data_IF_041733423766
#
_entry.id   IF_041733423766
#
_cell.length_a   1.000
_cell.length_b   1.000
_cell.length_c   1.000
_cell.angle_alpha   90.00
_cell.angle_beta   90.00
_cell.angle_gamma   90.00
#
_symmetry.space_group_name_H-M   'P 1'
#
loop_
_entity.id
_entity.type
_entity.pdbx_description
1 polymer ?
#
# COMPACT_ATOMS: atom_id res chain seq x y z
N UNK A 1 -36.91 -40.23 -25.50
CA UNK A 1 -36.92 -39.95 -24.19
C UNK A 1 -35.11 -38.75 -24.38
N UNK A 2 -35.81 -37.16 -24.22
CA UNK A 2 -34.70 -36.77 -24.12
C UNK A 2 -33.83 -36.71 -22.72
N UNK A 3 -32.63 -36.87 -22.97
CA UNK A 3 -31.58 -37.51 -21.31
C UNK A 3 -31.26 -35.29 -21.18
N UNK A 4 -31.95 -34.98 -20.31
CA UNK A 4 -31.70 -33.63 -19.42
C UNK A 4 -30.16 -33.99 -18.89
N UNK A 5 -29.81 -33.18 -19.60
CA UNK A 5 -27.99 -33.65 -18.65
C UNK A 5 -27.81 -32.04 -17.99
N UNK A 6 -28.12 -32.14 -16.54
CA UNK A 6 -27.39 -30.81 -15.89
C UNK A 6 -26.41 -30.74 -15.57
N UNK A 7 -25.99 -29.89 -16.08
CA UNK A 7 -24.76 -29.31 -16.21
C UNK A 7 -25.39 -28.66 -14.73
N UNK A 8 -24.32 -29.16 -13.51
CA UNK A 8 -24.18 -28.87 -12.46
C UNK A 8 -23.00 -27.54 -12.61
N UNK A 9 -23.09 -26.33 -12.66
CA UNK A 9 -22.26 -24.79 -12.62
C UNK A 9 -21.50 -25.18 -10.93
N UNK A 10 -20.57 -26.36 -10.80
CA UNK A 10 -19.57 -25.81 -9.44
C UNK A 10 -18.99 -24.66 -9.43
N UNK A 11 -19.90 -23.56 -8.89
CA UNK A 11 -19.50 -22.54 -8.32
C UNK A 11 -18.55 -22.62 -7.18
N UNK A 12 -17.33 -22.88 -7.47
CA UNK A 12 -15.89 -22.59 -6.63
C UNK A 12 -15.82 -21.52 -5.96
N UNK A 13 -15.87 -21.52 -4.30
CA UNK A 13 -15.95 -20.55 -4.09
C UNK A 13 -14.67 -19.49 -3.63
N UNK A 14 -14.93 -18.73 -4.80
CA UNK A 14 -13.63 -17.55 -5.00
C UNK A 14 -12.97 -17.19 -3.19
N UNK A 15 -12.08 -17.88 -2.78
CA UNK A 15 -11.71 -17.33 -1.34
C UNK A 15 -11.01 -15.88 -1.63
N UNK A 16 -11.85 -14.89 -1.47
CA UNK A 16 -11.23 -13.55 -1.48
C UNK A 16 -10.71 -13.18 -0.22
N UNK A 17 -8.88 -13.94 -0.22
CA UNK A 17 -7.46 -13.40 0.71
C UNK A 17 -7.75 -11.85 0.90
N UNK A 18 -8.05 -11.74 2.39
CA UNK A 18 -8.22 -10.19 2.46
C UNK A 18 -6.67 -9.74 2.25
N UNK A 19 -6.25 -8.68 1.37
CA UNK A 19 -5.25 -8.24 1.61
C UNK A 19 -4.43 -7.44 2.75
N UNK A 20 -3.43 -8.27 2.88
CA UNK A 20 -2.54 -8.31 3.87
C UNK A 20 -1.32 -6.81 3.27
N UNK A 21 -0.74 -6.00 4.57
CA UNK A 21 0.51 -4.82 4.04
C UNK A 21 1.41 -5.87 3.55
N UNK A 22 1.95 -5.60 2.74
CA UNK A 22 3.50 -5.88 1.74
C UNK A 22 4.51 -5.46 1.65
N UNK A 23 5.19 -6.39 2.73
CA UNK A 23 6.84 -5.79 3.32
C UNK A 23 7.28 -5.21 1.79
N UNK A 24 7.82 -4.33 1.93
CA UNK A 24 8.91 -3.68 0.67
C UNK A 24 10.50 -3.44 0.73
N UNK A 25 10.64 -3.98 -0.27
CA UNK A 25 12.45 -3.55 -0.12
C UNK A 25 12.78 -2.52 -1.57
N UNK A 26 14.03 -2.64 -1.95
CA UNK A 26 14.25 -1.54 -2.29
C UNK A 26 13.44 -1.82 -4.12
N UNK A 27 14.37 -3.50 -4.32
CA UNK A 27 13.88 -3.90 -5.60
C UNK A 27 12.89 -3.99 -6.08
N UNK A 28 11.79 -4.22 -5.21
CA UNK A 28 9.95 -4.48 -4.88
C UNK A 28 10.01 -2.85 -5.73
N UNK A 29 10.18 -1.82 -4.83
CA UNK A 29 9.97 -0.70 -4.83
C UNK A 29 10.37 0.03 -6.77
N UNK A 30 11.14 -0.29 -6.87
CA UNK A 30 11.75 -0.46 -8.50
C UNK A 30 10.82 -0.78 -9.04
N UNK A 31 10.38 -2.15 -9.03
CA UNK A 31 9.56 -2.86 -9.54
C UNK A 31 8.60 -2.51 -9.97
N UNK A 32 8.06 -2.50 -8.77
CA UNK A 32 6.53 -1.73 -8.42
C UNK A 32 6.08 -0.54 -8.38
N UNK A 33 6.67 0.38 -7.87
CA UNK A 33 6.65 1.54 -7.49
C UNK A 33 6.89 2.73 -8.47
N UNK A 34 8.06 3.33 -8.37
CA UNK A 34 8.73 3.86 -9.20
C UNK A 34 10.06 3.23 -9.68
N UNK A 35 11.07 3.18 -10.79
CA UNK A 35 12.46 3.43 -11.26
C UNK A 35 12.84 4.50 -10.92
N UNK A 36 13.51 5.22 -9.87
CA UNK A 36 14.44 6.34 -9.82
C UNK A 36 15.88 5.82 -10.29
N UNK A 37 16.43 4.96 -10.62
CA UNK A 37 17.20 4.56 -10.98
C UNK A 37 17.44 4.97 -12.65
N UNK A 38 16.62 4.70 -13.35
CA UNK A 38 16.84 5.46 -14.72
C UNK A 38 16.19 6.89 -14.86
N UNK A 39 15.28 7.48 -14.50
CA UNK A 39 15.08 8.79 -14.34
C UNK A 39 14.58 9.83 -12.98
N UNK A 40 14.81 10.80 -12.95
CA UNK A 40 14.46 11.94 -11.28
C UNK A 40 12.93 11.84 -11.61
N UNK A 41 12.32 11.71 -12.71
CA UNK A 41 11.07 12.04 -12.94
C UNK A 41 10.08 11.09 -11.86
N UNK A 42 9.07 11.59 -11.03
CA UNK A 42 7.99 10.29 -10.58
C UNK A 42 6.97 9.84 -11.79
N UNK A 43 7.53 8.50 -11.84
CA UNK A 43 6.24 8.31 -12.96
C UNK A 43 5.91 7.17 -12.10
N UNK A 44 4.46 6.51 -11.68
CA UNK A 44 4.18 5.11 -10.48
C UNK A 44 3.54 4.53 -11.79
N UNK A 45 4.90 2.84 -11.35
CA UNK A 45 4.35 1.85 -12.40
C UNK A 45 3.03 0.82 -11.74
N UNK A 46 2.38 1.13 -10.62
CA UNK A 46 0.76 0.25 -10.20
C UNK A 46 -0.16 0.63 -11.07
N UNK A 47 -1.12 -0.12 -10.90
CA UNK A 47 -2.00 -0.04 -11.65
C UNK A 47 -3.75 0.42 -10.10
N UNK A 48 -2.83 0.50 -8.87
CA UNK A 48 -3.91 0.92 -8.37
C UNK A 48 -3.45 1.65 -7.05
N UNK A 49 -3.88 2.67 -6.82
CA UNK A 49 -3.00 3.51 -5.56
C UNK A 49 -2.66 3.00 -4.30
N UNK A 50 -1.28 3.66 -4.26
CA UNK A 50 -0.37 2.96 -3.04
C UNK A 50 -0.53 3.83 -1.58
N UNK A 51 -0.56 3.13 -0.68
CA UNK A 51 -0.12 3.65 0.52
C UNK A 51 1.50 2.78 0.76
N UNK A 52 2.68 3.90 1.08
CA UNK A 52 4.12 2.72 1.88
C UNK A 52 3.95 3.70 3.25
N UNK A 53 3.84 3.07 4.39
CA UNK A 53 4.43 3.00 5.45
C UNK A 53 5.85 2.86 5.80
N UNK A 54 6.82 3.85 5.87
CA UNK A 54 8.24 4.09 6.58
C UNK A 54 7.87 3.97 8.29
N UNK A 55 8.74 2.94 8.46
CA UNK A 55 8.60 2.50 9.91
C UNK A 55 9.91 2.02 10.82
N UNK A 56 10.06 1.54 12.12
CA UNK A 56 11.31 0.99 12.21
C UNK A 56 10.56 0.09 13.82
N UNK A 57 11.37 -0.78 14.13
CA UNK A 57 11.18 -1.99 14.75
C UNK A 57 10.43 -1.50 16.38
N UNK A 58 11.93 -0.25 16.99
CA UNK A 58 12.04 0.34 17.61
C UNK A 58 10.74 1.40 17.89
N UNK A 59 10.46 2.13 16.93
CA UNK A 59 9.38 3.12 17.11
C UNK A 59 8.20 2.55 17.25
N UNK A 60 8.02 3.37 18.79
CA UNK A 60 6.74 3.15 19.60
C UNK A 60 5.44 3.52 18.76
N UNK A 61 5.55 5.02 17.90
CA UNK A 61 3.96 5.64 17.13
C UNK A 61 3.73 4.41 16.03
N UNK A 62 5.06 4.32 14.95
CA UNK A 62 4.86 3.30 13.95
C UNK A 62 4.24 1.89 14.64
N UNK A 63 4.39 1.20 15.87
CA UNK A 63 3.60 -0.19 15.95
C UNK A 63 2.38 0.01 16.69
N UNK A 64 1.89 1.36 16.72
CA UNK A 64 0.46 2.26 17.07
C UNK A 64 -0.06 1.71 15.74
N UNK A 65 0.83 2.67 14.19
CA UNK A 65 -0.33 2.14 13.25
C UNK A 65 -0.37 1.07 12.61
N UNK A 66 0.69 0.20 12.48
CA UNK A 66 0.47 -1.12 12.45
C UNK A 66 -0.65 -1.45 12.34
N UNK A 67 -1.61 -1.68 13.30
CA UNK A 67 -3.17 -2.40 13.11
C UNK A 67 -4.06 -1.39 12.17
N UNK A 68 -3.98 -0.36 12.08
CA UNK A 68 -4.39 0.81 11.13
C UNK A 68 -4.16 0.36 10.07
N UNK A 69 -2.95 0.17 9.68
CA UNK A 69 -2.39 -0.22 8.13
C UNK A 69 -3.01 -1.24 7.93
N UNK A 70 -3.11 -2.43 9.24
CA UNK A 70 -3.99 -3.78 8.32
C UNK A 70 -5.47 -3.73 8.32
N UNK A 71 -6.41 -3.19 8.78
CA UNK A 71 -7.56 -2.74 8.60
C UNK A 71 -7.55 -1.84 7.44
N UNK A 72 -6.86 -0.97 7.50
CA UNK A 72 -6.95 -0.30 5.85
C UNK A 72 -6.53 -1.15 4.54
N UNK A 73 -6.49 -2.36 4.31
CA UNK A 73 -5.81 -3.40 3.63
C UNK A 73 -6.86 -3.90 3.53
N UNK A 74 -7.63 -4.56 4.22
CA UNK A 74 -8.31 -5.07 4.49
C UNK A 74 -9.78 -4.40 3.80
N UNK A 75 -10.32 -3.44 4.25
CA UNK A 75 -11.24 -2.72 4.28
C UNK A 75 -10.84 -2.12 2.51
N UNK A 76 -10.30 -1.75 2.05
CA UNK A 76 -9.71 -1.51 0.78
C UNK A 76 -8.97 -2.23 0.27
N UNK A 77 -9.08 -3.37 0.05
CA UNK A 77 -8.55 -4.77 -0.58
C UNK A 77 -9.24 -4.44 -2.16
N UNK A 78 -8.30 -4.67 -3.41
CA UNK A 78 -8.95 -4.44 -4.78
C UNK A 78 -8.49 -3.19 -5.00
N UNK A 79 -8.94 -2.53 -4.00
CA UNK A 79 -8.91 -0.92 -4.59
C UNK A 79 -8.00 -0.25 -4.58
N UNK A 80 -6.92 0.03 -3.31
CA UNK A 80 -5.44 0.22 -2.86
C UNK A 80 -4.47 -0.57 -2.47
N UNK A 81 -3.03 -0.61 -2.76
CA UNK A 81 -2.34 -1.34 -1.68
C UNK A 81 -1.27 -0.29 -0.76
N UNK A 82 -1.43 -1.56 0.47
CA UNK A 82 -0.62 -0.44 1.48
C UNK A 82 0.68 -1.99 1.31
N UNK A 83 1.99 -0.82 0.74
CA UNK A 83 3.22 -1.35 1.75
C UNK A 83 3.78 -0.88 2.95
N UNK A 84 4.62 -1.36 3.43
CA UNK A 84 5.72 -1.22 4.46
C UNK A 84 6.75 -1.55 4.34
N UNK A 85 8.05 -0.50 4.35
CA UNK A 85 9.18 -0.22 4.38
C UNK A 85 9.99 0.21 5.58
N UNK A 86 11.26 -0.99 6.17
CA UNK A 86 11.86 -1.23 7.48
C UNK A 86 12.97 -0.05 6.57
N UNK A 87 12.74 1.49 7.70
CA UNK A 87 14.06 2.73 7.05
C UNK A 87 15.58 1.71 7.62
N UNK A 88 15.49 1.11 8.91
CA UNK A 88 16.83 0.58 8.81
C UNK A 88 17.16 -0.16 8.08
N UNK A 89 16.52 -1.04 7.71
CA UNK A 89 16.93 -2.34 6.39
C UNK A 89 17.12 -1.44 4.86
N UNK A 90 16.42 -0.48 4.77
CA UNK A 90 15.89 -0.14 3.45
C UNK A 90 16.02 1.89 3.34
N UNK A 91 17.55 2.49 3.52
CA UNK A 91 18.05 3.38 3.95
C UNK A 91 18.11 4.42 2.89
N UNK A 92 18.20 3.56 1.57
CA UNK A 92 18.04 4.22 0.53
C UNK A 92 16.66 4.66 0.18
N UNK A 93 15.53 3.94 0.03
CA UNK A 93 14.68 4.40 0.46
C UNK A 93 14.04 5.43 1.48
N UNK A 94 14.17 5.17 2.41
CA UNK A 94 14.29 6.26 3.71
C UNK A 94 14.79 7.92 2.92
N UNK A 95 16.22 7.53 2.59
CA UNK A 95 16.37 9.12 1.85
C UNK A 95 15.48 9.32 0.87
N UNK A 96 15.24 8.80 0.00
CA UNK A 96 14.51 9.20 -1.20
C UNK A 96 13.20 10.13 -0.97
N UNK A 97 12.48 9.75 0.09
CA UNK A 97 11.37 10.19 0.54
C UNK A 97 11.70 11.36 1.50
N UNK A 98 12.62 11.53 2.37
CA UNK A 98 13.37 12.08 3.20
C UNK A 98 12.53 12.34 4.33
N UNK A 99 12.70 10.51 4.97
CA UNK A 99 11.89 10.24 6.42
C UNK A 99 12.77 10.56 7.25
N UNK A 100 12.97 11.63 7.89
CA UNK A 100 14.23 12.18 8.83
C UNK A 100 13.90 12.19 10.67
N UNK A 101 11.63 11.54 10.31
CA UNK A 101 11.33 11.05 11.40
C UNK A 101 10.46 9.89 11.02
N UNK A 102 9.77 9.17 11.96
CA UNK A 102 8.69 7.93 11.64
C UNK A 102 7.96 7.78 12.41
N UNK A 103 7.10 7.35 12.06
CA UNK A 103 6.39 6.72 10.94
C UNK A 103 5.97 8.09 9.82
N UNK A 104 6.66 7.88 8.57
CA UNK A 104 6.09 8.16 7.10
C UNK A 104 5.40 7.78 6.41
N UNK A 105 4.31 8.15 5.74
CA UNK A 105 3.53 7.56 4.84
C UNK A 105 2.86 8.53 3.84
N UNK A 106 4.09 7.92 2.86
CA UNK A 106 3.90 8.00 1.28
C UNK A 106 2.36 7.71 0.85
N UNK A 107 1.29 8.25 -0.07
CA UNK A 107 0.53 8.46 -0.14
C UNK A 107 0.70 9.23 -1.74
N UNK A 108 0.78 7.63 -2.43
CA UNK A 108 0.48 7.57 -3.94
C UNK A 108 -0.75 7.29 -4.70
N UNK A 109 -1.26 8.15 -5.45
CA UNK A 109 -2.06 8.20 -6.20
C UNK A 109 -1.60 7.37 -7.66
N UNK A 110 -3.18 7.31 -8.72
CA UNK A 110 -3.00 6.57 -9.84
C UNK A 110 -2.03 7.34 -10.77
N UNK A 111 -2.38 8.90 -10.54
CA UNK A 111 -1.77 9.88 -11.35
C UNK A 111 -1.41 10.94 -10.81
N UNK A 112 0.03 11.73 -10.95
CA UNK A 112 0.57 13.12 -10.23
C UNK A 112 1.02 12.56 -8.83
N UNK A 113 1.21 13.33 -8.22
CA UNK A 113 2.22 13.30 -7.55
C UNK A 113 2.05 12.75 -6.38
N UNK A 114 3.34 11.71 -5.61
CA UNK A 114 2.50 11.35 -3.84
C UNK A 114 2.25 12.92 -2.80
N UNK A 115 1.51 12.23 -1.87
CA UNK A 115 1.36 13.01 -0.78
C UNK A 115 2.21 12.32 0.49
N UNK A 116 2.75 12.81 1.08
CA UNK A 116 3.35 12.85 2.62
C UNK A 116 2.12 12.98 3.64
N UNK A 117 2.24 11.99 4.61
CA UNK A 117 1.35 12.37 5.94
C UNK A 117 2.80 12.14 7.24
N UNK A 118 2.84 12.91 8.18
CA UNK A 118 4.10 13.05 9.09
C UNK A 118 3.48 12.82 10.31
N UNK A 119 4.32 11.68 11.16
CA UNK A 119 3.95 11.00 12.44
C UNK A 119 2.40 9.91 12.12
N UNK A 120 2.27 9.89 13.44
CA UNK A 120 1.06 8.94 13.90
C UNK A 120 -0.43 9.78 13.93
N UNK A 121 -1.67 8.93 13.32
CA UNK A 121 -2.75 9.66 13.12
C UNK A 121 -3.74 9.05 13.28
N UNK A 122 -4.72 9.54 13.15
CA UNK A 122 -6.48 8.55 13.52
C UNK A 122 -6.66 7.74 12.47
N UNK A 123 -6.73 6.35 12.07
CA UNK A 123 -7.42 5.76 10.85
C UNK A 123 -8.53 7.13 10.48
N UNK A 124 -8.88 7.76 10.87
CA UNK A 124 -10.13 8.72 9.90
C UNK A 124 -9.12 9.54 9.09
N UNK A 125 -8.26 9.77 9.65
CA UNK A 125 -7.30 10.82 8.46
C UNK A 125 -6.72 9.55 6.76
N UNK A 126 -6.32 8.89 7.46
CA UNK A 126 -6.66 7.53 6.35
C UNK A 126 -7.34 7.33 5.44
N UNK A 127 -8.49 7.22 6.00
CA UNK A 127 -10.23 7.40 5.21
C UNK A 127 -10.13 8.41 4.21
N UNK A 128 -10.11 9.13 5.12
CA UNK A 128 -9.89 10.54 4.63
C UNK A 128 -9.29 10.53 3.09
N UNK A 129 -7.79 10.68 3.21
CA UNK A 129 -6.81 10.47 2.23
C UNK A 129 -7.27 9.77 1.08
N UNK A 130 -7.44 8.36 1.48
CA UNK A 130 -7.91 7.24 0.44
C UNK A 130 -8.99 7.75 -0.54
N UNK A 131 -10.17 8.34 0.07
CA UNK A 131 -11.48 8.35 -0.23
C UNK A 131 -10.71 9.73 -1.58
N UNK A 132 -10.27 11.07 -0.62
CA UNK A 132 -10.41 12.33 -1.17
C UNK A 132 -9.38 12.54 -2.25
N UNK A 133 -8.61 11.33 -2.24
CA UNK A 133 -7.19 11.51 -3.01
C UNK A 133 -6.72 10.78 -3.36
N UNK A 134 -6.55 9.54 -3.11
CA UNK A 134 -6.22 8.02 -3.83
C UNK A 134 -7.52 7.48 -4.53
N UNK A 135 -8.36 7.60 -4.16
CA UNK A 135 -9.64 6.69 -5.55
C UNK A 135 -10.40 7.71 -5.75
N UNK A 136 -9.94 9.24 -6.17
CA UNK A 136 -10.66 10.39 -6.88
C UNK A 136 -10.16 10.36 -8.54
#
# INVERSE_FOLDING_TARGET
MKKIIMFMLLVAPVMVWGQEVIQMDRAMFIDKVCDYTQSQEWAYKGDKPAIIDLYADWCGPCRRMAPVMKELAKEYAGRIVIYKVNVDKEQELAALFGATSIPLFVLIPKQGAPQLVKGAAGKEVFVKAIEDFLLK
#
